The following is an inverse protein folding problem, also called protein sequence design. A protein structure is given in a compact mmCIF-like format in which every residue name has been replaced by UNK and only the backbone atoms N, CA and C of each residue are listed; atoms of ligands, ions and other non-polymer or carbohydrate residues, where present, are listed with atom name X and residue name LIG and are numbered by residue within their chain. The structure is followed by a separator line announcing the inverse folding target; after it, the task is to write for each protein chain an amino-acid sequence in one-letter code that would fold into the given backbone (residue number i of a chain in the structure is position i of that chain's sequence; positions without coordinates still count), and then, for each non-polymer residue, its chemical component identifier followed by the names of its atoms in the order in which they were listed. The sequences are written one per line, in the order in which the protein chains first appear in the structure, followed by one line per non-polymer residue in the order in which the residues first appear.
data_IF_578853843782
#
_entry.id   IF_578853843782
#
_cell.length_a   1.000
_cell.length_b   1.000
_cell.length_c   1.000
_cell.angle_alpha   90.00
_cell.angle_beta   90.00
_cell.angle_gamma   90.00
#
_symmetry.space_group_name_H-M   'P 1'
#
loop_
_entity.id
_entity.type
_entity.pdbx_description
1 polymer ?
#
# COMPACT_ATOMS: atom_id res chain seq x y z
N UNK A 1 -11.18 19.23 4.32
CA UNK A 1 -12.34 19.12 3.95
C UNK A 1 -12.38 18.14 2.79
N UNK A 2 -13.61 16.70 2.98
CA UNK A 2 -13.54 16.68 1.07
C UNK A 2 -15.09 17.00 1.28
N UNK A 3 -15.15 17.76 -0.07
CA UNK A 3 -16.25 18.07 -0.85
C UNK A 3 -17.19 17.68 -1.91
N UNK A 4 -18.06 17.03 -1.77
CA UNK A 4 -18.75 16.01 -3.08
C UNK A 4 -18.95 17.37 -4.05
N UNK A 5 -18.62 16.60 -4.92
CA UNK A 5 -18.31 18.03 -6.25
C UNK A 5 -19.65 18.01 -7.00
N UNK A 6 -20.77 16.71 -6.68
CA UNK A 6 -21.61 17.13 -7.26
C UNK A 6 -23.33 17.93 -6.48
N UNK A 7 -23.46 17.58 -5.26
CA UNK A 7 -24.17 18.59 -4.16
C UNK A 7 -23.40 19.00 -3.15
N UNK A 8 -22.14 19.40 -2.99
CA UNK A 8 -21.38 20.03 -2.13
C UNK A 8 -21.33 19.92 -0.82
N UNK A 9 -21.96 18.16 -0.75
CA UNK A 9 -21.70 17.92 0.78
C UNK A 9 -20.25 17.71 1.22
N UNK A 10 -19.95 18.57 2.43
CA UNK A 10 -19.40 18.33 2.95
C UNK A 10 -18.45 17.78 4.16
N UNK A 11 -17.54 16.72 4.07
CA UNK A 11 -17.24 15.86 5.19
C UNK A 11 -15.57 16.07 5.45
N UNK A 12 -15.62 15.80 6.97
CA UNK A 12 -14.02 15.84 7.97
C UNK A 12 -13.10 15.10 6.91
N UNK A 13 -12.22 14.81 7.79
CA UNK A 13 -11.41 13.39 7.31
C UNK A 13 -11.19 12.39 8.55
N UNK A 14 -12.26 12.68 9.52
CA UNK A 14 -13.19 11.22 10.04
C UNK A 14 -14.14 10.96 9.25
N UNK A 15 -14.52 10.96 8.28
CA UNK A 15 -15.83 10.63 7.37
C UNK A 15 -17.17 11.76 7.95
N UNK A 16 -16.88 12.31 8.79
CA UNK A 16 -18.18 12.37 9.22
C UNK A 16 -19.04 13.74 8.65
N UNK A 17 -20.11 13.78 8.56
CA UNK A 17 -20.80 15.05 7.56
C UNK A 17 -21.09 15.93 7.84
N UNK A 18 -20.73 17.18 7.66
CA UNK A 18 -20.59 18.72 8.35
C UNK A 18 -21.58 19.39 7.92
N UNK A 19 -21.66 19.58 6.69
CA UNK A 19 -22.82 20.28 5.61
C UNK A 19 -23.05 19.45 4.79
N UNK A 20 -24.45 20.02 4.63
CA UNK A 20 -25.15 19.67 3.14
C UNK A 20 -25.61 21.21 2.71
N UNK A 21 -26.04 21.01 1.37
CA UNK A 21 -26.84 21.88 0.57
C UNK A 21 -27.93 22.62 0.90
N UNK A 22 -28.75 23.59 1.68
CA UNK A 22 -29.94 24.16 1.47
C UNK A 22 -30.70 23.25 3.00
N UNK A 23 -30.16 22.76 4.30
CA UNK A 23 -30.71 22.00 4.71
C UNK A 23 -32.34 22.26 5.16
N UNK A 24 -32.53 23.02 5.09
CA UNK A 24 -33.86 23.79 5.59
C UNK A 24 -34.95 23.44 4.37
N UNK A 25 -34.78 23.90 3.54
CA UNK A 25 -35.49 23.92 2.42
C UNK A 25 -34.97 22.68 1.70
N UNK A 26 -33.95 21.89 1.43
CA UNK A 26 -34.07 20.74 0.77
C UNK A 26 -34.79 19.26 1.45
N UNK A 27 -35.97 19.63 1.91
CA UNK A 27 -37.10 18.27 2.21
C UNK A 27 -36.50 17.06 2.87
N UNK A 28 -35.38 17.39 3.57
CA UNK A 28 -34.50 16.33 4.65
C UNK A 28 -35.09 15.71 5.59
N UNK A 29 -34.99 14.71 5.60
CA UNK A 29 -35.90 14.00 6.97
C UNK A 29 -35.05 14.80 8.55
N UNK A 30 -35.84 14.92 9.63
CA UNK A 30 -35.67 15.12 10.76
C UNK A 30 -34.05 14.44 11.15
N UNK A 31 -34.28 13.18 11.31
CA UNK A 31 -32.38 12.36 11.49
C UNK A 31 -31.60 12.29 10.28
N UNK A 32 -31.95 13.26 9.53
CA UNK A 32 -30.80 13.88 8.53
C UNK A 32 -29.63 14.89 9.38
N UNK A 33 -28.26 13.65 8.93
CA UNK A 33 -27.06 13.66 9.41
C UNK A 33 -26.90 13.72 10.95
N UNK A 34 -27.66 13.20 11.54
CA UNK A 34 -27.70 13.24 12.83
C UNK A 34 -27.41 11.49 13.36
N UNK A 35 -26.90 11.01 14.04
CA UNK A 35 -25.88 10.35 14.96
C UNK A 35 -25.21 9.64 13.90
N UNK A 36 -24.33 9.71 12.85
CA UNK A 36 -23.96 9.73 12.13
C UNK A 36 -24.85 8.96 10.56
N UNK A 37 -26.46 9.59 10.56
CA UNK A 37 -26.62 8.68 9.61
C UNK A 37 -26.02 8.77 8.30
N UNK A 38 -25.04 9.80 7.90
CA UNK A 38 -25.02 10.22 6.09
C UNK A 38 -23.49 10.22 6.32
N UNK A 39 -22.57 9.59 7.43
CA UNK A 39 -21.57 9.97 7.51
C UNK A 39 -21.01 9.06 6.50
N UNK A 40 -19.50 8.93 5.89
CA UNK A 40 -18.96 8.18 4.82
C UNK A 40 -18.63 6.71 5.53
N UNK A 41 -18.79 5.72 4.75
CA UNK A 41 -18.37 4.10 5.53
C UNK A 41 -17.38 4.35 5.40
N UNK A 42 -16.63 3.47 6.83
CA UNK A 42 -15.69 3.40 7.07
C UNK A 42 -14.98 2.07 6.78
N UNK A 43 -13.74 1.76 6.52
CA UNK A 43 -13.23 0.40 6.26
C UNK A 43 -13.82 -0.22 7.63
N UNK A 44 -14.15 -1.82 7.53
CA UNK A 44 -14.68 -2.40 8.92
C UNK A 44 -13.75 -2.45 9.90
N UNK A 45 -12.21 -3.16 9.46
CA UNK A 45 -11.05 -3.09 10.29
C UNK A 45 -10.68 -2.20 9.68
N UNK A 46 -9.34 -1.37 9.88
CA UNK A 46 -8.03 -0.69 9.60
C UNK A 46 -7.04 -0.72 10.71
N UNK A 47 -5.87 -1.41 10.87
CA UNK A 47 -4.78 -1.69 11.50
C UNK A 47 -3.29 -1.33 10.59
N UNK A 48 -2.36 -1.23 11.39
CA UNK A 48 -1.30 -0.97 11.36
C UNK A 48 -0.04 -1.52 11.72
N UNK A 49 0.55 -2.33 10.89
CA UNK A 49 1.81 -3.36 11.72
C UNK A 49 3.08 -2.93 11.25
N UNK A 50 3.95 -1.84 11.90
CA UNK A 50 5.28 -1.00 11.79
C UNK A 50 5.00 -0.23 10.96
N UNK A 51 3.98 0.23 10.47
CA UNK A 51 3.91 1.61 9.67
C UNK A 51 3.02 0.74 8.04
N UNK A 52 2.88 0.13 7.70
CA UNK A 52 2.22 -1.06 6.79
C UNK A 52 0.76 -0.82 7.30
N UNK A 53 -0.35 -0.63 6.48
CA UNK A 53 -1.57 -0.06 6.99
C UNK A 53 -2.48 -1.16 6.22
N UNK A 54 -2.97 -1.54 6.88
CA UNK A 54 -3.73 -2.64 6.36
C UNK A 54 -5.34 -2.37 6.40
N UNK A 55 -6.55 -2.74 5.51
CA UNK A 55 -7.87 -2.63 5.37
C UNK A 55 -8.33 -3.95 5.22
N UNK A 56 -9.56 -4.24 6.21
CA UNK A 56 -10.66 -5.23 5.81
C UNK A 56 -11.83 -4.83 5.89
N UNK A 57 -12.64 -4.59 4.52
CA UNK A 57 -13.92 -5.16 4.40
C UNK A 57 -14.93 -5.87 5.28
N UNK A 58 -14.24 -6.58 5.67
CA UNK A 58 -15.30 -7.75 6.86
C UNK A 58 -14.62 -7.28 8.21
N UNK A 59 -15.60 -7.33 9.12
CA UNK A 59 -15.34 -6.93 10.13
C UNK A 59 -15.02 -7.87 11.21
N UNK A 60 -15.65 -9.22 10.88
CA UNK A 60 -15.52 -10.62 11.18
C UNK A 60 -14.14 -11.18 10.53
N UNK A 61 -12.91 -10.82 11.04
CA UNK A 61 -11.13 -11.07 11.01
C UNK A 61 -10.79 -11.05 11.84
N UNK A 62 -9.96 -11.98 12.03
CA UNK A 62 -8.51 -11.99 13.09
C UNK A 62 -7.77 -10.87 13.32
N UNK A 63 -7.06 -10.71 14.53
CA UNK A 63 -5.96 -9.70 14.29
C UNK A 63 -5.18 -9.18 13.53
N UNK A 64 -4.84 -8.39 13.05
CA UNK A 64 -3.81 -8.21 11.90
C UNK A 64 -2.49 -8.78 11.92
N UNK A 65 -2.11 -9.03 13.55
CA UNK A 65 -1.07 -9.54 13.76
C UNK A 65 -1.05 -11.76 13.83
N UNK A 66 -2.02 -11.53 13.79
CA UNK A 66 -2.28 -13.50 13.44
C UNK A 66 -2.92 -13.52 12.66
N UNK A 67 -3.40 -12.55 11.30
CA UNK A 67 -3.48 -12.87 9.97
C UNK A 67 -2.01 -12.61 9.18
N UNK A 68 -1.11 -12.05 9.67
CA UNK A 68 0.05 -11.80 9.59
C UNK A 68 0.92 -13.34 10.01
N UNK A 69 0.96 -13.73 10.75
CA UNK A 69 1.48 -14.96 10.95
C UNK A 69 2.63 -14.74 11.13
N UNK A 70 3.69 -15.48 10.69
CA UNK A 70 4.95 -15.34 10.51
C UNK A 70 5.84 -14.84 9.29
N UNK A 71 5.16 -13.83 8.49
CA UNK A 71 5.30 -12.78 7.75
C UNK A 71 5.54 -11.98 8.70
N UNK A 72 5.22 -11.58 10.24
CA UNK A 72 5.38 -10.44 10.54
C UNK A 72 7.01 -10.25 11.09
N UNK A 73 8.15 -11.55 10.94
CA UNK A 73 9.36 -11.77 10.89
C UNK A 73 10.04 -10.75 9.82
N UNK A 74 9.32 -11.18 8.68
CA UNK A 74 9.66 -10.54 7.29
C UNK A 74 9.58 -9.02 7.53
N UNK A 75 8.79 -8.42 7.86
CA UNK A 75 8.36 -7.22 7.64
C UNK A 75 9.11 -6.94 9.09
N UNK A 76 9.60 -7.29 10.28
CA UNK A 76 10.58 -6.81 11.30
C UNK A 76 11.96 -6.60 10.70
N UNK A 77 12.40 -7.85 9.58
CA UNK A 77 13.55 -7.92 9.02
C UNK A 77 13.97 -6.59 8.16
N UNK A 78 12.59 -6.62 7.59
CA UNK A 78 12.47 -5.45 6.49
C UNK A 78 12.54 -3.89 7.10
N UNK A 79 12.14 -3.69 7.91
CA UNK A 79 11.94 -2.31 8.90
C UNK A 79 12.66 -2.44 10.10
N UNK A 80 13.69 -3.23 10.06
CA UNK A 80 14.52 -3.58 11.36
C UNK A 80 16.30 -3.08 10.33
N UNK A 81 15.91 -2.85 9.45
CA UNK A 81 17.65 -2.25 8.84
C UNK A 81 18.17 -0.67 9.05
N UNK A 82 17.32 -0.33 9.83
CA UNK A 82 17.72 1.02 10.38
C UNK A 82 17.05 1.69 11.81
N UNK A 83 17.74 1.79 12.24
CA UNK A 83 16.86 2.53 14.11
C UNK A 83 15.79 3.71 13.39
N UNK A 84 15.75 4.35 12.35
CA UNK A 84 14.97 5.40 11.74
C UNK A 84 14.23 4.76 11.05
N UNK A 85 13.48 3.73 10.96
CA UNK A 85 12.45 2.69 10.50
C UNK A 85 12.60 3.17 8.72
N UNK A 86 11.73 2.48 8.10
CA UNK A 86 11.24 2.83 6.69
C UNK A 86 10.41 4.09 5.98
N UNK A 87 10.59 4.83 5.11
CA UNK A 87 10.12 5.26 3.92
C UNK A 87 9.84 5.15 3.08
N UNK A 88 8.93 5.43 2.75
CA UNK A 88 8.27 5.45 1.27
C UNK A 88 8.63 6.72 0.50
N UNK A 89 9.45 6.85 -0.22
CA UNK A 89 10.06 7.92 -1.15
C UNK A 89 8.69 8.36 -2.00
N UNK A 90 8.56 9.98 -2.37
CA UNK A 90 7.41 10.26 -2.89
C UNK A 90 7.55 10.16 -4.41
N UNK A 91 6.71 9.19 -4.79
CA UNK A 91 6.59 8.75 -6.18
C UNK A 91 5.65 7.09 -6.56
N UNK A 92 5.46 7.16 -7.45
CA UNK A 92 4.55 5.81 -8.08
C UNK A 92 4.69 6.01 -9.29
N UNK A 93 4.99 4.28 -9.92
CA UNK A 93 5.09 3.89 -10.86
C UNK A 93 3.72 2.93 -11.03
N UNK A 94 2.74 3.09 -11.90
CA UNK A 94 1.76 2.59 -12.12
C UNK A 94 1.58 2.40 -13.89
N UNK A 95 1.19 0.76 -13.91
CA UNK A 95 0.71 0.49 -15.63
C UNK A 95 -0.04 -0.20 -15.28
N UNK A 96 -1.11 -0.59 -16.34
CA UNK A 96 -2.31 -2.28 -17.11
C UNK A 96 -1.19 -3.58 -17.58
N UNK A 97 -1.44 -4.61 -17.30
CA UNK A 97 -1.41 -5.62 -18.58
C UNK A 97 -2.33 -6.24 -18.04
N UNK A 98 -2.82 -7.65 -19.21
CA UNK A 98 -3.56 -7.90 -19.11
C UNK A 98 -3.72 -9.22 -18.78
N UNK A 99 -3.71 -9.47 -17.72
CA UNK A 99 -3.69 -10.85 -16.73
C UNK A 99 -4.17 -10.95 -15.48
N UNK A 100 -4.56 -12.01 -14.80
CA UNK A 100 -5.23 -12.22 -13.41
C UNK A 100 -3.90 -11.61 -12.29
N UNK A 101 -4.58 -11.15 -11.41
CA UNK A 101 -3.37 -10.25 -10.46
C UNK A 101 -2.94 -11.24 -9.80
N UNK A 102 -3.29 -12.45 -9.35
CA UNK A 102 -2.38 -13.68 -8.87
C UNK A 102 -1.08 -14.28 -9.66
N UNK A 103 -1.24 -13.71 -10.77
CA UNK A 103 0.34 -14.42 -11.32
C UNK A 103 1.31 -13.10 -11.10
N UNK A 104 1.03 -11.82 -10.44
CA UNK A 104 2.61 -11.08 -10.17
C UNK A 104 2.74 -11.44 -8.89
N UNK A 105 1.83 -12.00 -7.77
CA UNK A 105 1.39 -12.49 -6.25
C UNK A 105 2.78 -13.77 -6.41
N UNK A 106 2.19 -14.67 -7.05
CA UNK A 106 2.63 -16.02 -7.48
C UNK A 106 4.43 -15.92 -8.01
N UNK A 107 4.58 -15.20 -9.09
CA UNK A 107 5.71 -14.85 -9.56
C UNK A 107 6.81 -14.29 -8.68
N UNK A 108 6.09 -13.26 -7.78
CA UNK A 108 7.13 -12.71 -6.57
C UNK A 108 7.67 -14.06 -5.68
N UNK A 109 7.05 -15.05 -5.51
CA UNK A 109 7.37 -16.26 -4.81
C UNK A 109 8.07 -16.71 -5.48
N UNK A 110 8.25 -17.14 -7.01
CA UNK A 110 8.72 -17.82 -7.48
C UNK A 110 10.40 -17.86 -8.42
N UNK A 111 11.11 -18.25 -7.59
CA UNK A 111 12.74 -18.08 -7.92
C UNK A 111 12.94 -18.93 -8.94
N UNK A 112 12.49 -19.79 -9.52
CA UNK A 112 12.60 -20.44 -10.40
C UNK A 112 12.76 -20.05 -11.45
N UNK A 113 12.18 -18.90 -12.21
CA UNK A 113 11.80 -18.12 -13.27
C UNK A 113 13.17 -17.51 -13.48
N UNK A 114 13.79 -16.70 -12.48
CA UNK A 114 14.59 -15.99 -12.64
C UNK A 114 16.17 -16.15 -13.65
N UNK A 115 16.39 -17.62 -13.39
CA UNK A 115 17.72 -17.67 -14.38
C UNK A 115 17.20 -17.75 -15.99
N UNK A 116 15.76 -18.30 -16.25
CA UNK A 116 15.50 -18.27 -18.05
C UNK A 116 15.16 -17.12 -18.42
N UNK A 117 13.93 -16.39 -17.38
CA UNK A 117 13.32 -15.42 -17.83
C UNK A 117 14.20 -13.99 -18.15
N UNK A 118 15.17 -13.93 -17.42
CA UNK A 118 15.77 -12.39 -16.81
C UNK A 118 17.18 -13.02 -17.45
N UNK A 119 17.57 -13.72 -17.91
CA UNK A 119 18.80 -14.44 -18.57
C UNK A 119 19.65 -13.28 -18.95
N UNK A 120 19.18 -12.05 -20.21
CA UNK A 120 19.61 -11.12 -20.52
C UNK A 120 20.27 -10.15 -19.35
N UNK A 121 19.29 -10.11 -18.39
CA UNK A 121 19.91 -9.38 -17.63
C UNK A 121 21.06 -9.64 -16.50
N UNK A 122 20.73 -10.94 -16.67
CA UNK A 122 22.00 -11.52 -15.86
C UNK A 122 23.40 -11.53 -16.50
N UNK A 123 23.17 -11.99 -18.03
CA UNK A 123 24.94 -12.13 -18.80
C UNK A 123 25.21 -10.67 -18.18
N UNK A 124 23.81 -9.30 -18.82
CA UNK A 124 25.05 -8.26 -19.32
C UNK A 124 25.37 -7.98 -17.48
N UNK A 125 24.69 -8.16 -16.78
CA UNK A 125 25.66 -7.37 -14.87
C UNK A 125 27.25 -8.68 -14.79
N UNK A 126 26.99 -9.74 -15.35
CA UNK A 126 28.20 -10.31 -15.75
C UNK A 126 29.29 -10.03 -16.43
N UNK A 127 28.70 -9.09 -17.63
CA UNK A 127 29.95 -8.92 -18.36
C UNK A 127 29.82 -7.82 -18.15
N UNK A 128 29.65 -6.87 -17.02
CA UNK A 128 29.73 -5.40 -16.56
C UNK A 128 30.73 -5.46 -15.27
N UNK A 129 30.48 -7.11 -14.84
CA UNK A 129 31.95 -7.41 -13.37
C UNK A 129 33.08 -7.46 -14.14
N UNK A 130 33.10 -8.50 -15.08
CA UNK A 130 34.20 -8.72 -16.06
C UNK A 130 34.98 -7.80 -16.46
N UNK A 131 33.91 -6.67 -17.66
CA UNK A 131 34.81 -5.27 -17.92
C UNK A 131 35.31 -4.80 -16.41
N UNK A 132 34.45 -4.45 -15.23
CA UNK A 132 35.01 -3.60 -14.46
C UNK A 132 35.77 -4.66 -13.29
N UNK A 133 36.49 -6.13 -13.60
CA UNK A 133 37.38 -6.49 -13.09
C UNK A 133 38.83 -6.08 -13.70
N UNK A 134 38.94 -5.29 -14.69
CA UNK A 134 40.07 -4.72 -14.87
C UNK A 134 40.27 -3.11 -14.51
N UNK A 135 39.25 -2.83 -13.56
CA UNK A 135 39.87 -1.09 -13.14
C UNK A 135 39.88 -1.71 -11.48
N UNK A 136 41.06 -1.22 -11.61
CA UNK A 136 41.73 -1.51 -10.21
C UNK A 136 41.01 0.06 -8.87
N UNK A 137 40.57 0.32 -9.08
CA UNK A 137 39.88 1.06 -8.27
C UNK A 137 38.25 0.31 -7.17
N UNK A 138 38.84 0.08 -6.43
CA UNK A 138 38.40 -0.29 -5.56
C UNK A 138 36.91 0.67 -4.62
N UNK A 139 35.73 0.20 -5.49
CA UNK A 139 34.75 0.83 -4.67
C UNK A 139 34.07 -0.17 -3.69
N UNK A 140 33.97 0.63 -2.62
CA UNK A 140 33.41 0.01 -1.31
C UNK A 140 32.62 -0.94 -0.93
N UNK A 141 32.77 -2.37 -0.90
CA UNK A 141 31.45 -3.34 -0.97
C UNK A 141 30.90 -2.87 0.14
N UNK A 142 29.61 -2.94 0.35
CA UNK A 142 28.53 -3.10 1.46
C UNK A 142 28.41 -4.52 1.46
N UNK A 143 28.75 -5.27 1.95
CA UNK A 143 28.48 -6.47 2.97
C UNK A 143 27.20 -6.87 2.99
#
# INVERSE_FOLDING_TARGET
TYTCPFHGWTFNNSGKLLKVKDPAEAGYSDCFNKDGSHDLKKVARFESYKGFLFGSLNPDVPSLEEFLGETTKIIDMIVGQSDQGLEVLRGSSTYTYEGNWKLTAENGADGYHVSAVHWNYAATTQHRKEAQAADNIRAMSAG
#
